data_IF_165131964488
#
_entry.id   IF_165131964488
#
_cell.length_a   1.000
_cell.length_b   1.000
_cell.length_c   1.000
_cell.angle_alpha   90.00
_cell.angle_beta   90.00
_cell.angle_gamma   90.00
#
_symmetry.space_group_name_H-M   'P 1'
#
loop_
_entity.id
_entity.type
_entity.pdbx_description
1 polymer ?
#
# COMPACT_ATOMS: atom_id res chain seq x y z
N UNK A 1 7.20 -5.37 -32.87
CA UNK A 1 6.88 -5.11 -31.80
C UNK A 1 6.52 -5.91 -31.14
N UNK A 2 6.65 -6.06 -29.67
CA UNK A 2 5.90 -7.32 -29.04
C UNK A 2 4.96 -6.51 -28.20
N UNK A 3 3.28 -6.37 -29.01
CA UNK A 3 2.50 -5.59 -27.82
C UNK A 3 2.68 -6.30 -25.63
N UNK A 4 2.42 -4.86 -25.49
CA UNK A 4 2.33 -4.97 -23.96
C UNK A 4 1.52 -4.45 -23.97
N UNK A 5 0.73 -4.58 -22.60
CA UNK A 5 -0.30 -3.30 -22.06
C UNK A 5 0.11 -2.82 -20.92
N UNK A 6 0.27 -1.43 -20.75
CA UNK A 6 0.46 -0.70 -20.03
C UNK A 6 -0.70 0.11 -19.48
N UNK A 7 -0.97 -0.13 -17.96
CA UNK A 7 -2.17 0.24 -17.20
C UNK A 7 -1.46 1.18 -15.84
N UNK A 8 -2.19 2.26 -15.57
CA UNK A 8 -1.80 2.89 -14.43
C UNK A 8 -3.34 2.76 -13.75
N UNK A 9 -3.52 2.44 -12.03
CA UNK A 9 -4.41 2.49 -11.32
C UNK A 9 -3.94 3.46 -10.05
N UNK A 10 -5.03 4.36 -10.00
CA UNK A 10 -4.66 5.46 -8.41
C UNK A 10 -6.21 5.36 -7.93
N UNK A 11 -6.09 5.20 -6.86
CA UNK A 11 -7.15 5.26 -5.98
C UNK A 11 -6.38 6.12 -4.66
N UNK A 12 -7.30 7.37 -3.95
CA UNK A 12 -7.25 7.80 -3.39
C UNK A 12 -8.49 7.75 -2.06
N UNK A 13 -8.39 8.72 -0.97
CA UNK A 13 -8.89 8.57 0.16
C UNK A 13 -8.80 9.45 1.09
N UNK A 14 -9.74 10.21 1.38
CA UNK A 14 -9.62 11.58 3.00
C UNK A 14 -10.62 11.16 3.94
N UNK A 15 -10.08 11.37 4.97
CA UNK A 15 -10.89 11.52 6.13
C UNK A 15 -11.00 13.06 6.76
N UNK A 16 -11.84 13.78 6.81
CA UNK A 16 -11.57 14.68 7.45
C UNK A 16 -12.77 14.83 8.93
N UNK A 17 -12.52 15.08 9.90
CA UNK A 17 -13.17 14.30 11.43
C UNK A 17 -13.24 15.64 11.69
N UNK A 18 -13.82 16.21 13.15
CA UNK A 18 -13.87 17.25 13.48
C UNK A 18 -14.73 16.49 15.46
N UNK A 19 -13.80 16.61 16.13
CA UNK A 19 -14.26 15.70 17.19
C UNK A 19 -15.88 16.68 17.99
N UNK A 20 -16.85 16.62 17.64
CA UNK A 20 -17.66 17.43 18.63
C UNK A 20 -19.01 16.16 19.17
N UNK A 21 -18.08 16.34 20.85
CA UNK A 21 -18.98 15.32 21.53
C UNK A 21 -20.43 16.76 22.27
N UNK A 22 -21.60 16.89 21.52
CA UNK A 22 -22.72 17.80 21.72
C UNK A 22 -23.28 17.76 22.84
N UNK A 23 -22.70 16.68 23.99
CA UNK A 23 -23.28 16.28 25.36
C UNK A 23 -22.57 16.99 26.64
N UNK A 24 -21.25 17.52 26.24
CA UNK A 24 -20.35 17.69 27.63
C UNK A 24 -20.02 18.98 27.10
N UNK A 25 -20.39 20.09 26.20
CA UNK A 25 -19.58 21.23 26.24
C UNK A 25 -18.99 22.41 27.07
N UNK A 26 -20.76 22.04 28.32
CA UNK A 26 -20.48 22.62 29.67
C UNK A 26 -20.33 22.33 31.00
N UNK A 27 -19.68 21.19 31.13
CA UNK A 27 -19.85 20.17 32.31
C UNK A 27 -18.38 20.24 33.01
N UNK A 28 -17.90 20.75 33.75
CA UNK A 28 -16.55 20.83 35.03
C UNK A 28 -16.95 20.11 35.72
N UNK A 29 -15.78 19.38 36.64
CA UNK A 29 -15.68 18.63 37.33
C UNK A 29 -14.55 18.77 38.18
N UNK A 30 -14.89 20.00 39.36
CA UNK A 30 -13.85 20.88 39.70
C UNK A 30 -13.61 21.68 39.11
N UNK A 31 -12.23 21.71 38.95
CA UNK A 31 -11.53 23.03 38.26
C UNK A 31 -11.10 22.50 36.91
N UNK A 32 -11.34 21.05 36.53
CA UNK A 32 -11.00 20.25 35.43
C UNK A 32 -12.72 20.74 34.44
N UNK A 33 -11.70 20.88 33.10
CA UNK A 33 -12.99 20.89 32.17
C UNK A 33 -13.16 19.70 31.00
N UNK A 34 -14.13 19.07 30.54
CA UNK A 34 -14.64 18.09 29.83
C UNK A 34 -14.76 18.46 28.55
N UNK A 35 -14.78 19.94 28.12
CA UNK A 35 -14.30 20.24 26.74
C UNK A 35 -13.31 20.26 26.36
N UNK A 36 -13.35 19.10 25.15
CA UNK A 36 -12.59 18.60 23.85
C UNK A 36 -12.12 20.19 23.53
N UNK A 37 -10.64 19.75 23.05
CA UNK A 37 -9.75 21.52 22.65
C UNK A 37 -10.27 21.91 20.95
N UNK A 38 -11.42 21.00 20.25
CA UNK A 38 -11.81 21.11 19.30
C UNK A 38 -10.47 20.52 18.20
N UNK A 39 -10.23 19.30 18.53
CA UNK A 39 -9.20 18.60 17.79
C UNK A 39 -9.82 18.15 16.29
N UNK A 40 -8.71 18.53 15.19
CA UNK A 40 -9.51 18.13 13.67
C UNK A 40 -8.65 16.85 13.40
N UNK A 41 -8.89 16.11 12.70
CA UNK A 41 -8.16 15.31 12.52
C UNK A 41 -8.70 14.79 10.45
N UNK A 42 -7.34 15.54 9.65
CA UNK A 42 -7.39 15.17 8.67
C UNK A 42 -6.26 14.03 8.36
N UNK A 43 -7.26 12.88 7.54
CA UNK A 43 -5.97 11.98 7.30
C UNK A 43 -6.45 11.47 5.75
N UNK A 44 -5.30 11.06 5.20
CA UNK A 44 -5.30 10.97 3.37
C UNK A 44 -5.09 9.17 3.77
N UNK A 45 -5.08 9.08 2.47
CA UNK A 45 -4.74 7.91 2.41
C UNK A 45 -4.24 7.98 -0.21
N UNK A 46 -3.18 6.99 0.02
CA UNK A 46 -3.35 7.22 -1.60
C UNK A 46 -2.84 5.78 -2.22
N UNK A 47 -2.88 5.24 -3.17
CA UNK A 47 -2.63 3.65 -3.73
C UNK A 47 -2.63 4.47 -4.81
N UNK A 48 -1.56 3.78 -5.85
CA UNK A 48 -0.66 3.68 -7.44
C UNK A 48 0.13 2.84 -7.46
N UNK A 49 -0.20 2.11 -8.63
CA UNK A 49 0.03 0.93 -9.54
C UNK A 49 1.02 1.36 -10.91
N UNK A 50 2.00 1.63 -11.21
CA UNK A 50 1.87 1.23 -12.50
C UNK A 50 2.46 0.07 -13.27
N UNK A 51 1.57 -0.89 -14.34
CA UNK A 51 1.56 -1.85 -14.05
C UNK A 51 2.23 -2.37 -16.02
N UNK A 52 3.01 -3.26 -16.71
CA UNK A 52 3.25 -3.32 -17.51
C UNK A 52 3.33 -4.75 -18.06
N UNK A 53 2.18 -5.27 -18.39
CA UNK A 53 2.20 -7.30 -19.07
C UNK A 53 2.31 -6.87 -20.25
N UNK A 54 3.23 -7.59 -20.64
CA UNK A 54 4.05 -8.51 -21.91
C UNK A 54 3.81 -9.60 -21.98
N UNK A 55 3.85 -10.69 -22.75
CA UNK A 55 3.26 -11.89 -23.60
C UNK A 55 4.39 -12.91 -22.53
N UNK A 56 5.34 -12.64 -22.43
CA UNK A 56 6.26 -13.50 -21.15
C UNK A 56 6.95 -12.45 -20.15
N UNK A 57 6.48 -10.95 -20.09
CA UNK A 57 7.38 -10.46 -18.89
C UNK A 57 5.95 -9.86 -18.35
N UNK A 58 5.79 -9.41 -17.22
CA UNK A 58 5.05 -8.76 -16.21
C UNK A 58 5.89 -7.61 -15.16
N UNK A 59 5.31 -6.68 -15.33
CA UNK A 59 5.95 -6.03 -14.07
C UNK A 59 4.92 -5.14 -13.60
N UNK A 60 5.25 -4.49 -12.39
CA UNK A 60 4.67 -3.07 -11.58
C UNK A 60 5.59 -2.66 -10.75
N UNK A 61 5.25 -1.45 -10.39
CA UNK A 61 5.85 -0.53 -9.25
C UNK A 61 4.55 0.27 -8.93
N UNK A 62 4.43 0.24 -7.43
CA UNK A 62 3.22 0.02 -6.61
C UNK A 62 3.70 1.15 -5.67
N UNK A 63 3.07 2.19 -5.21
CA UNK A 63 3.15 3.16 -3.65
C UNK A 63 1.81 3.20 -3.49
N UNK A 64 1.97 2.66 -2.13
CA UNK A 64 0.78 2.87 -1.04
C UNK A 64 1.83 4.08 0.44
N UNK A 65 0.49 4.70 -0.06
CA UNK A 65 1.13 5.93 1.55
C UNK A 65 -0.04 6.29 2.31
N UNK A 66 -0.14 5.96 3.41
CA UNK A 66 -1.20 5.56 4.77
C UNK A 66 -0.91 7.01 5.77
N UNK A 67 -1.56 7.87 6.17
CA UNK A 67 -1.37 8.65 7.25
C UNK A 67 -1.27 8.77 8.17
N UNK A 68 -0.94 8.98 9.45
CA UNK A 68 -0.99 8.81 10.71
C UNK A 68 -2.19 8.97 11.12
N UNK A 69 -2.83 10.18 10.86
CA UNK A 69 -4.08 10.07 11.23
C UNK A 69 -5.07 10.23 10.17
N UNK A 70 -5.47 9.16 9.03
CA UNK A 70 -6.16 8.43 8.82
C UNK A 70 -7.10 7.12 9.29
N UNK A 71 -7.94 7.12 9.48
CA UNK A 71 -8.76 5.99 10.36
C UNK A 71 -9.85 5.73 9.45
N UNK A 72 -10.64 4.33 9.37
CA UNK A 72 -11.46 4.14 8.62
C UNK A 72 -12.56 4.44 9.38
N UNK A 73 -13.81 4.62 8.40
CA UNK A 73 -14.80 4.95 9.31
C UNK A 73 -15.60 4.15 10.19
N UNK A 74 -15.51 2.74 10.00
CA UNK A 74 -15.52 1.60 11.53
C UNK A 74 -14.57 1.72 12.43
N UNK A 75 -13.53 2.28 12.22
CA UNK A 75 -12.38 2.17 13.62
C UNK A 75 -11.82 1.81 13.76
N UNK A 76 -11.29 0.48 12.16
CA UNK A 76 -10.42 -0.54 12.34
C UNK A 76 -9.05 -0.43 10.99
N UNK A 77 -8.35 0.50 11.74
CA UNK A 77 -7.02 0.47 10.82
C UNK A 77 -5.79 0.00 11.46
N UNK A 78 -5.99 -1.49 10.83
CA UNK A 78 -4.42 -2.03 11.28
C UNK A 78 -3.14 -1.51 10.94
N UNK A 79 -2.65 -0.80 10.11
CA UNK A 79 -1.38 -0.10 9.99
C UNK A 79 -1.40 1.26 9.39
N UNK A 80 -1.01 2.36 10.12
CA UNK A 80 -1.34 3.71 9.68
C UNK A 80 0.33 4.25 9.64
N UNK A 81 0.24 5.38 9.40
CA UNK A 81 1.69 5.79 9.40
C UNK A 81 2.93 5.03 8.69
N UNK A 82 2.11 4.76 7.33
CA UNK A 82 2.99 4.26 6.34
C UNK A 82 3.41 5.09 5.07
N UNK A 83 3.99 4.39 4.34
CA UNK A 83 4.97 4.65 3.31
C UNK A 83 5.65 3.45 2.52
N UNK A 84 4.74 2.58 1.49
CA UNK A 84 5.57 1.32 1.11
C UNK A 84 5.37 1.46 -0.80
N UNK A 85 6.81 1.20 -0.90
CA UNK A 85 7.02 0.72 -1.99
C UNK A 85 7.73 -0.74 -1.98
N UNK A 86 6.51 -0.75 -3.41
CA UNK A 86 6.53 -2.00 -3.54
C UNK A 86 7.20 -2.24 -5.37
N UNK A 87 8.32 -3.11 -5.75
CA UNK A 87 8.72 -2.79 -7.31
C UNK A 87 8.62 -4.66 -7.34
N UNK A 88 7.82 -5.34 -8.29
CA UNK A 88 8.17 -6.05 -9.00
C UNK A 88 8.54 -6.42 -10.48
N UNK A 89 9.19 -7.81 -10.47
CA UNK A 89 9.42 -8.14 -12.09
C UNK A 89 9.65 -9.48 -12.07
N UNK A 90 9.11 -10.25 -13.33
CA UNK A 90 9.19 -11.35 -13.58
C UNK A 90 8.88 -12.21 -15.04
N UNK A 91 9.76 -12.70 -15.16
CA UNK A 91 9.65 -13.39 -16.76
C UNK A 91 8.98 -14.67 -16.65
N UNK A 92 8.08 -15.40 -17.86
CA UNK A 92 7.32 -16.54 -17.71
C UNK A 92 7.65 -16.79 -19.15
N UNK A 93 8.10 -17.67 -19.68
CA UNK A 93 8.46 -18.95 -20.68
C UNK A 93 7.32 -20.01 -20.55
N UNK A 94 6.88 -20.60 -21.28
CA UNK A 94 6.24 -21.89 -22.07
C UNK A 94 7.29 -22.09 -22.94
N UNK A 95 8.28 -22.70 -23.17
CA UNK A 95 8.72 -23.76 -23.94
C UNK A 95 8.42 -25.09 -23.76
N UNK A 96 7.27 -25.17 -24.80
CA UNK A 96 6.89 -26.60 -25.20
C UNK A 96 7.74 -27.83 -25.66
N UNK A 97 8.73 -28.08 -24.80
CA UNK A 97 9.71 -28.79 -25.12
C UNK A 97 9.39 -30.19 -23.53
N UNK A 98 9.71 -31.15 -24.00
CA UNK A 98 9.73 -32.97 -23.78
C UNK A 98 10.39 -32.48 -22.10
N UNK A 99 11.28 -31.96 -21.81
CA UNK A 99 12.19 -31.74 -20.64
C UNK A 99 11.54 -30.92 -20.14
N UNK A 100 11.10 -29.41 -20.38
CA UNK A 100 10.77 -28.24 -19.11
C UNK A 100 9.63 -28.10 -19.99
N UNK A 101 8.56 -28.03 -18.83
CA UNK A 101 7.18 -27.37 -19.83
C UNK A 101 7.09 -25.64 -19.27
N UNK A 102 7.64 -25.41 -18.08
CA UNK A 102 7.62 -23.33 -17.95
C UNK A 102 8.82 -23.67 -17.37
N UNK A 103 9.43 -21.77 -17.29
CA UNK A 103 10.59 -21.30 -16.03
C UNK A 103 9.51 -20.16 -15.99
N UNK A 104 9.83 -19.74 -14.87
CA UNK A 104 9.28 -18.52 -14.09
C UNK A 104 10.38 -18.16 -13.41
N UNK A 105 10.94 -16.98 -13.38
CA UNK A 105 12.21 -15.96 -12.79
C UNK A 105 11.53 -14.76 -12.25
N UNK A 106 11.78 -14.25 -11.07
CA UNK A 106 10.91 -13.24 -10.50
C UNK A 106 11.61 -12.40 -9.42
N UNK A 107 11.48 -11.16 -9.32
CA UNK A 107 12.13 -10.66 -8.12
C UNK A 107 10.93 -9.79 -7.55
N UNK A 108 10.87 -9.29 -6.30
CA UNK A 108 10.31 -8.30 -5.54
C UNK A 108 11.36 -7.91 -5.02
N UNK A 109 10.65 -6.60 -4.61
CA UNK A 109 11.57 -5.48 -3.68
C UNK A 109 10.16 -4.32 -2.75
N UNK A 110 10.79 -4.86 -1.80
CA UNK A 110 9.26 -3.96 -0.91
C UNK A 110 10.20 -3.23 -0.34
N UNK A 111 9.98 -2.28 0.13
CA UNK A 111 10.42 -1.22 1.13
C UNK A 111 9.62 -0.11 1.99
N UNK A 112 9.79 -0.23 3.18
CA UNK A 112 8.30 0.59 3.80
C UNK A 112 9.01 1.51 4.65
N UNK A 113 8.20 2.44 5.16
CA UNK A 113 8.54 3.92 6.08
C UNK A 113 7.53 4.22 6.88
N UNK A 114 7.89 4.90 7.87
CA UNK A 114 6.71 5.65 8.83
C UNK A 114 6.98 7.21 7.77
N UNK A 115 5.24 7.51 8.15
CA UNK A 115 5.66 8.86 7.41
C UNK A 115 6.85 10.20 8.07
N UNK A 116 7.19 10.02 8.92
CA UNK A 116 8.30 10.63 9.63
C UNK A 116 9.29 10.17 8.92
N UNK A 117 9.39 9.42 8.02
CA UNK A 117 10.84 9.15 6.95
C UNK A 117 11.79 7.91 7.70
N UNK A 118 11.03 7.11 8.87
CA UNK A 118 11.86 6.13 9.28
C UNK A 118 11.94 4.76 8.76
N UNK A 119 13.24 4.23 8.55
CA UNK A 119 12.80 2.70 7.58
C UNK A 119 11.89 1.97 8.36
N UNK A 120 11.45 1.15 8.40
CA UNK A 120 10.31 0.04 9.19
C UNK A 120 10.64 -1.39 8.32
N UNK A 121 10.55 -1.16 7.33
CA UNK A 121 11.11 -2.46 6.14
C UNK A 121 11.85 -2.44 4.90
N UNK A 122 12.81 -3.29 4.57
CA UNK A 122 13.42 -3.77 3.54
C UNK A 122 13.67 -4.72 3.28
N UNK A 123 12.81 -5.23 1.74
CA UNK A 123 13.17 -6.63 1.80
C UNK A 123 13.23 -6.65 0.47
N UNK A 124 14.61 -8.31 -0.26
CA UNK A 124 14.40 -8.48 -1.47
C UNK A 124 14.60 -9.91 -1.62
N UNK A 125 13.24 -10.44 -2.70
CA UNK A 125 12.99 -11.58 -2.83
C UNK A 125 13.10 -11.81 -4.08
N UNK A 126 13.71 -12.89 -4.57
CA UNK A 126 13.88 -13.28 -5.91
C UNK A 126 13.38 -15.06 -5.79
N UNK A 127 12.59 -15.35 -6.85
CA UNK A 127 12.25 -16.39 -7.33
C UNK A 127 12.55 -17.38 -8.61
N UNK A 128 12.59 -18.34 -8.05
CA UNK A 128 13.00 -19.33 -9.50
C UNK A 128 12.04 -20.78 -9.50
N UNK A 129 10.89 -20.98 -10.61
CA UNK A 129 9.89 -21.81 -10.24
C UNK A 129 10.52 -22.52 -11.70
N UNK A 130 10.66 -23.97 -12.30
CA UNK A 130 10.52 -24.72 -13.14
C UNK A 130 9.78 -25.96 -12.61
N UNK A 131 9.19 -26.13 -13.99
CA UNK A 131 8.30 -27.65 -14.21
C UNK A 131 8.75 -27.95 -14.78
N UNK A 132 8.72 -29.37 -14.38
CA UNK A 132 9.80 -30.64 -15.13
C UNK A 132 8.82 -32.15 -15.04
N UNK A 133 9.15 -32.62 -16.37
CA UNK A 133 7.66 -33.49 -16.64
C UNK A 133 7.92 -34.81 -15.70
#
# INVERSE_FOLDING_TARGET
MVGGNLNLNILTAQIKSQLQIGLIQNKKFGDYSVKLDGESFNGEAVYSELRRDTNTWRSFFRYTGISPTFRADNGFIVENDLKRYELWHGFYKYPDKKILRNYRISARYDREYSFSNKLKRSAFEAYFTSLQF
#
